data_IF_328820979431
#
_entry.id   IF_328820979431
#
_cell.length_a   1.000
_cell.length_b   1.000
_cell.length_c   1.000
_cell.angle_alpha   90.00
_cell.angle_beta   90.00
_cell.angle_gamma   90.00
#
_symmetry.space_group_name_H-M   'P 1'
#
loop_
_entity.id
_entity.type
_entity.pdbx_description
1 polymer ?
#
# COMPACT_ATOMS: atom_id res chain seq x y z
N UNK A 1 21.50 1.40 -57.63
CA UNK A 1 21.96 0.02 -56.63
C UNK A 1 23.44 1.02 -55.67
N UNK A 2 22.53 1.54 -54.67
CA UNK A 2 23.87 2.34 -53.32
C UNK A 2 24.82 1.15 -53.06
N UNK A 3 25.75 1.23 -53.08
CA UNK A 3 26.80 0.16 -52.32
C UNK A 3 26.77 0.04 -51.00
N UNK A 4 26.43 -1.30 -50.45
CA UNK A 4 26.76 -1.41 -48.51
C UNK A 4 27.56 -0.51 -48.37
N UNK A 5 28.90 -0.88 -48.83
CA UNK A 5 30.27 0.15 -48.53
C UNK A 5 30.00 1.54 -48.31
N UNK A 6 29.22 2.32 -48.73
CA UNK A 6 29.08 3.53 -48.80
C UNK A 6 28.18 3.90 -47.73
N UNK A 7 27.14 3.45 -47.76
CA UNK A 7 26.32 3.61 -46.40
C UNK A 7 27.15 3.24 -44.81
N UNK A 8 28.55 2.33 -44.81
CA UNK A 8 28.83 2.35 -43.12
C UNK A 8 30.01 3.48 -43.24
N UNK A 9 30.28 4.17 -43.92
CA UNK A 9 31.09 5.57 -44.27
C UNK A 9 30.69 6.83 -43.66
N UNK A 10 28.92 6.89 -43.85
CA UNK A 10 28.19 8.08 -43.64
C UNK A 10 27.93 8.31 -42.22
N UNK A 11 28.23 7.09 -41.21
CA UNK A 11 27.60 7.46 -40.20
C UNK A 11 28.62 7.28 -38.84
N UNK A 12 30.02 8.23 -39.10
CA UNK A 12 31.23 8.28 -37.66
C UNK A 12 30.44 9.31 -36.80
N UNK A 13 29.51 9.71 -37.01
CA UNK A 13 28.93 10.80 -35.52
C UNK A 13 29.36 10.11 -34.46
N UNK A 14 30.75 10.91 -34.18
CA UNK A 14 31.11 10.53 -32.95
C UNK A 14 29.87 10.92 -31.76
N UNK A 15 29.23 10.08 -30.93
CA UNK A 15 28.26 10.21 -30.25
C UNK A 15 29.80 10.57 -28.96
N UNK A 16 30.17 12.00 -28.70
CA UNK A 16 30.38 12.33 -27.54
C UNK A 16 29.47 12.02 -26.39
N UNK A 17 29.78 10.88 -25.94
CA UNK A 17 28.88 10.73 -24.53
C UNK A 17 29.41 11.72 -23.36
N UNK A 18 29.02 13.16 -23.46
CA UNK A 18 28.94 14.05 -22.39
C UNK A 18 28.26 13.29 -21.73
N UNK A 19 28.65 12.36 -20.40
CA UNK A 19 28.06 12.62 -18.91
C UNK A 19 27.24 13.73 -19.00
N UNK A 20 25.66 13.71 -19.35
CA UNK A 20 24.68 14.34 -18.49
C UNK A 20 24.48 14.34 -17.19
N UNK A 21 25.67 14.90 -16.15
CA UNK A 21 25.76 14.86 -14.78
C UNK A 21 24.14 15.84 -15.13
N UNK A 22 23.34 15.11 -14.26
CA UNK A 22 22.05 15.73 -14.46
C UNK A 22 22.59 16.28 -13.01
N UNK A 23 23.16 17.66 -12.68
CA UNK A 23 22.96 18.07 -11.43
C UNK A 23 21.87 18.60 -11.04
N UNK A 24 20.75 17.65 -9.64
CA UNK A 24 19.80 18.01 -9.49
C UNK A 24 19.94 19.57 -8.84
N UNK A 25 19.41 20.29 -9.69
CA UNK A 25 19.64 21.54 -9.09
C UNK A 25 18.61 21.63 -8.11
N UNK A 26 20.03 22.26 -6.83
CA UNK A 26 19.54 22.55 -5.74
C UNK A 26 18.47 23.47 -5.33
N UNK A 27 17.12 23.39 -4.76
CA UNK A 27 16.01 24.21 -5.31
C UNK A 27 17.11 25.28 -4.84
N UNK A 28 16.55 26.70 -5.06
CA UNK A 28 16.32 27.98 -4.82
C UNK A 28 16.05 28.47 -3.24
N UNK A 29 16.88 28.25 -2.47
CA UNK A 29 17.14 28.52 -1.20
C UNK A 29 15.60 28.04 -0.35
N UNK A 30 14.74 27.80 -0.75
CA UNK A 30 13.16 27.27 -0.02
C UNK A 30 13.93 25.63 0.73
N UNK A 31 13.53 25.02 1.76
CA UNK A 31 13.95 23.91 2.16
C UNK A 31 12.38 23.30 1.80
N UNK A 32 12.21 22.23 1.14
CA UNK A 32 11.04 21.62 0.75
C UNK A 32 10.52 20.71 1.78
N UNK A 33 9.22 20.59 1.58
CA UNK A 33 8.03 20.12 2.68
C UNK A 33 7.61 18.87 1.79
N UNK A 34 8.03 17.98 3.00
CA UNK A 34 7.57 16.67 3.04
C UNK A 34 6.52 16.51 3.62
N UNK A 35 5.20 16.26 3.44
CA UNK A 35 4.19 15.72 4.14
C UNK A 35 4.08 14.33 4.11
N UNK A 36 3.93 13.88 5.54
CA UNK A 36 4.08 12.30 6.24
C UNK A 36 2.34 11.77 6.09
N UNK A 37 1.97 11.36 5.52
CA UNK A 37 0.04 11.05 6.18
C UNK A 37 -0.10 9.49 6.53
N UNK A 38 -0.50 8.81 7.82
CA UNK A 38 -0.60 7.85 8.04
C UNK A 38 -2.03 7.40 9.14
N UNK A 39 -2.16 6.55 8.58
CA UNK A 39 -3.50 5.79 9.03
C UNK A 39 -3.04 5.08 9.93
N UNK A 40 -1.35 4.88 10.85
CA UNK A 40 -1.15 4.15 11.66
C UNK A 40 -0.60 5.31 13.48
N UNK A 41 -0.51 4.95 14.76
CA UNK A 41 -0.63 6.02 14.96
C UNK A 41 0.61 6.39 15.45
N UNK A 42 1.83 6.26 15.08
CA UNK A 42 3.11 6.15 15.05
C UNK A 42 4.30 6.09 14.30
N UNK A 43 5.94 6.97 14.43
CA UNK A 43 6.35 6.26 13.33
C UNK A 43 7.12 4.81 13.50
N UNK A 44 7.45 4.28 12.44
CA UNK A 44 7.53 3.08 12.50
C UNK A 44 9.05 2.58 11.12
N UNK A 45 9.71 1.52 11.61
CA UNK A 45 10.37 0.94 10.32
C UNK A 45 10.57 1.80 9.16
N UNK A 46 9.17 1.51 8.51
CA UNK A 46 9.11 2.03 7.25
C UNK A 46 9.31 3.06 7.12
N UNK A 47 8.76 4.24 8.09
CA UNK A 47 9.31 5.50 8.11
C UNK A 47 10.63 5.86 8.06
N UNK A 48 11.17 5.30 9.35
CA UNK A 48 12.39 5.28 9.41
C UNK A 48 13.11 4.77 8.43
N UNK A 49 12.97 3.79 7.54
CA UNK A 49 13.86 3.11 6.48
C UNK A 49 13.90 4.36 5.16
N UNK A 50 12.55 5.50 5.27
CA UNK A 50 12.14 6.28 3.96
C UNK A 50 12.96 7.46 4.67
N UNK A 51 13.27 7.46 5.69
CA UNK A 51 14.06 8.70 6.12
C UNK A 51 15.50 8.60 6.19
N UNK A 52 16.05 7.54 6.37
CA UNK A 52 17.42 7.40 6.27
C UNK A 52 17.81 7.02 4.90
N UNK A 53 16.79 6.58 3.95
CA UNK A 53 16.90 6.70 2.75
C UNK A 53 17.04 7.88 2.35
N UNK A 54 16.42 9.16 2.55
CA UNK A 54 16.52 10.39 2.11
C UNK A 54 17.53 10.74 2.66
N UNK A 55 17.99 10.60 3.66
CA UNK A 55 19.26 11.42 4.44
C UNK A 55 20.39 10.56 3.48
N UNK A 56 20.68 9.34 3.02
CA UNK A 56 21.75 9.02 2.50
C UNK A 56 21.80 9.90 0.91
N UNK A 57 20.43 10.33 0.47
CA UNK A 57 20.49 11.01 -0.72
C UNK A 57 20.70 12.68 -0.23
N UNK A 58 20.97 12.87 0.85
CA UNK A 58 21.08 14.54 0.96
C UNK A 58 20.07 14.85 1.25
N UNK A 59 19.08 14.28 1.80
CA UNK A 59 17.80 15.15 2.45
C UNK A 59 17.55 15.03 4.02
N UNK A 60 18.28 15.58 4.36
CA UNK A 60 18.42 15.61 5.99
C UNK A 60 17.56 16.63 6.71
N UNK A 61 16.18 16.24 7.74
CA UNK A 61 15.58 16.66 8.59
C UNK A 61 15.90 17.91 9.14
N UNK A 62 15.41 18.61 8.92
CA UNK A 62 15.45 20.42 9.61
C UNK A 62 16.42 21.31 8.95
N UNK A 63 17.01 20.56 7.70
CA UNK A 63 18.15 21.31 7.53
C UNK A 63 18.00 21.28 5.89
N UNK A 64 17.89 19.96 5.01
CA UNK A 64 17.89 20.49 3.42
C UNK A 64 16.50 19.56 3.53
N UNK A 65 15.69 19.47 4.10
CA UNK A 65 14.47 18.78 3.97
C UNK A 65 13.68 19.33 5.15
N UNK A 66 11.96 19.09 5.68
CA UNK A 66 10.82 19.56 6.52
C UNK A 66 10.17 18.45 6.34
N UNK A 67 10.15 17.19 7.46
CA UNK A 67 8.91 16.33 7.08
C UNK A 67 7.41 16.71 8.36
N UNK A 68 6.34 16.63 7.35
CA UNK A 68 5.27 17.15 8.21
C UNK A 68 4.73 15.67 9.10
N UNK A 69 4.67 15.16 10.14
CA UNK A 69 4.08 13.74 10.06
C UNK A 69 2.78 13.85 10.39
N UNK A 70 1.73 13.55 10.33
CA UNK A 70 -0.06 13.57 11.02
C UNK A 70 0.01 11.91 10.53
N UNK A 71 -0.45 11.60 12.20
CA UNK A 71 -1.15 10.25 12.29
C UNK A 71 -2.42 10.15 12.37
N UNK A 72 -3.18 9.09 12.21
CA UNK A 72 -4.85 8.61 12.04
C UNK A 72 -4.94 8.05 13.45
N UNK A 73 -4.02 7.20 13.86
CA UNK A 73 -3.84 6.32 14.78
C UNK A 73 -5.08 5.50 14.94
N UNK A 74 -5.02 4.81 13.77
CA UNK A 74 -5.99 4.07 12.99
C UNK A 74 -7.35 4.36 12.79
N UNK A 75 -7.84 5.41 12.26
CA UNK A 75 -8.95 6.33 13.09
C UNK A 75 -8.92 6.71 11.22
N UNK A 76 -9.57 6.37 10.61
CA UNK A 76 -9.83 6.96 9.15
C UNK A 76 -10.32 8.21 8.85
N UNK A 77 -11.51 8.18 9.46
CA UNK A 77 -11.77 10.24 9.92
C UNK A 77 -10.87 11.23 9.92
N UNK A 78 -9.65 10.75 10.65
CA UNK A 78 -9.45 12.03 10.82
C UNK A 78 -8.09 12.18 10.05
N UNK A 79 -7.96 11.34 8.90
CA UNK A 79 -6.90 11.23 7.43
C UNK A 79 -7.42 12.76 6.55
N UNK A 80 -8.87 12.77 6.36
CA UNK A 80 -9.39 14.12 5.85
C UNK A 80 -8.84 15.19 6.47
N UNK A 81 -9.11 15.80 7.28
CA UNK A 81 -8.42 16.54 8.36
C UNK A 81 -6.97 17.05 8.44
N UNK A 82 -6.67 15.74 8.61
CA UNK A 82 -5.02 15.90 8.19
C UNK A 82 -4.09 16.35 7.03
N UNK A 83 -4.92 15.66 5.83
CA UNK A 83 -4.58 15.83 5.01
C UNK A 83 -5.50 17.38 4.42
N UNK A 84 -5.80 18.10 4.46
CA UNK A 84 -6.39 19.23 4.86
C UNK A 84 -5.25 20.24 4.96
N UNK A 85 -4.56 19.81 6.48
CA UNK A 85 -3.72 20.54 6.80
C UNK A 85 -2.40 21.03 5.88
N UNK A 86 -2.47 19.38 5.39
CA UNK A 86 -1.01 19.52 4.88
C UNK A 86 -1.29 20.26 3.06
N UNK A 87 -2.25 20.68 2.84
CA UNK A 87 -2.79 21.70 1.66
C UNK A 87 -2.29 22.98 2.25
N UNK A 88 -2.87 23.28 3.35
CA UNK A 88 -2.92 24.27 4.69
C UNK A 88 -1.00 24.60 4.83
N UNK A 89 -0.29 24.12 5.04
CA UNK A 89 0.97 24.23 5.42
C UNK A 89 1.96 24.34 4.23
N UNK A 90 1.28 23.76 2.56
CA UNK A 90 1.60 24.02 1.41
C UNK A 90 2.68 23.04 1.31
N UNK A 91 2.94 22.02 1.57
CA UNK A 91 3.56 20.56 1.69
C UNK A 91 4.04 20.89 0.00
N UNK A 92 5.57 20.22 -0.51
CA UNK A 92 5.60 20.85 -1.61
C UNK A 92 5.26 19.07 -2.26
N UNK A 93 4.87 17.96 -1.41
CA UNK A 93 4.95 16.42 -1.77
C UNK A 93 3.88 16.30 -0.68
N UNK A 94 3.29 14.81 -1.40
CA UNK A 94 2.46 14.11 0.43
C UNK A 94 3.07 12.79 -0.11
N UNK A 95 3.34 12.01 1.26
CA UNK A 95 3.68 10.72 1.23
C UNK A 95 2.47 10.34 1.91
N UNK A 96 1.67 9.17 1.34
CA UNK A 96 0.64 8.89 1.93
C UNK A 96 1.01 7.05 2.44
N UNK A 97 1.05 6.65 3.41
CA UNK A 97 1.85 5.27 3.65
C UNK A 97 0.68 3.69 3.64
N UNK A 98 -0.08 4.53 2.84
CA UNK A 98 -1.34 3.30 2.37
C UNK A 98 -2.56 4.28 1.26
N UNK A 99 -3.32 2.69 0.89
CA UNK A 99 -3.93 3.47 -0.59
C UNK A 99 -5.38 4.23 0.61
N UNK A 100 -5.52 3.88 1.74
CA UNK A 100 -6.61 5.06 2.39
C UNK A 100 -6.23 6.52 3.06
N UNK A 101 -5.18 6.51 3.35
CA UNK A 101 -4.30 7.65 3.32
C UNK A 101 -4.11 8.28 1.94
N UNK A 102 -4.11 7.43 0.69
CA UNK A 102 -3.95 8.26 -0.15
C UNK A 102 -5.09 8.89 -0.71
N UNK A 103 -6.11 7.74 -0.84
CA UNK A 103 -7.67 8.74 -1.32
C UNK A 103 -8.00 10.01 -0.37
N UNK A 104 -7.56 10.36 0.95
CA UNK A 104 -7.90 10.70 1.76
C UNK A 104 -7.03 12.45 0.94
N UNK A 105 -5.83 12.39 0.69
CA UNK A 105 -4.43 13.34 0.17
C UNK A 105 -5.15 13.08 -1.27
N UNK A 106 -5.85 12.45 -1.83
CA UNK A 106 -5.70 12.68 -3.50
C UNK A 106 -7.24 13.55 -3.32
N UNK A 107 -7.67 13.20 -2.28
CA UNK A 107 -9.84 14.41 -2.28
C UNK A 107 -9.29 15.90 -1.84
N UNK A 108 -7.81 15.71 -1.00
CA UNK A 108 -7.93 17.04 -0.27
C UNK A 108 -7.30 17.76 -1.86
N UNK A 109 -6.25 17.61 -2.42
CA UNK A 109 -5.30 18.10 -3.48
C UNK A 109 -5.64 17.34 -4.95
N UNK A 110 -5.41 17.95 -5.84
CA UNK A 110 -5.07 17.53 -7.11
C UNK A 110 -3.84 18.28 -7.98
N UNK A 111 -2.93 18.93 -7.01
CA UNK A 111 -1.86 19.80 -7.56
C UNK A 111 -0.72 18.97 -6.57
N UNK A 112 -0.76 19.17 -5.70
CA UNK A 112 0.26 18.88 -4.80
C UNK A 112 0.76 17.05 -4.59
N UNK A 113 1.73 16.47 -5.89
CA UNK A 113 1.87 15.43 -5.86
C UNK A 113 1.87 14.58 -4.52
N UNK A 114 1.30 13.11 -5.02
CA UNK A 114 1.25 12.20 -3.89
C UNK A 114 2.33 10.84 -4.15
N UNK A 115 2.67 10.73 -3.04
CA UNK A 115 3.68 9.32 -3.15
C UNK A 115 2.94 8.65 -2.75
N UNK A 116 2.28 7.17 -3.13
CA UNK A 116 2.01 6.00 -1.80
C UNK A 116 3.15 5.08 -2.29
N UNK A 117 3.95 4.74 -1.31
CA UNK A 117 4.79 3.72 -0.92
C UNK A 117 4.29 2.30 -0.89
N UNK A 118 3.06 2.48 -0.43
CA UNK A 118 2.17 1.26 -0.19
C UNK A 118 0.61 1.25 -0.73
N UNK A 119 0.41 0.70 -2.10
CA UNK A 119 -0.91 0.22 -2.24
C UNK A 119 -1.38 -1.00 -2.43
N UNK A 120 -2.84 -1.37 -2.02
CA UNK A 120 -3.62 -2.80 -1.71
C UNK A 120 -4.09 -2.75 -3.57
N UNK A 121 -4.73 -1.97 -3.77
CA UNK A 121 -5.30 -1.74 -4.98
C UNK A 121 -5.35 -0.27 -5.50
N UNK A 122 -4.43 0.36 -6.19
CA UNK A 122 -4.54 1.71 -6.61
C UNK A 122 -5.47 2.03 -7.70
N UNK A 123 -5.74 1.27 -8.17
CA UNK A 123 -6.78 0.84 -9.66
C UNK A 123 -8.43 0.84 -9.09
N UNK A 124 -8.67 -0.28 -8.30
CA UNK A 124 -9.59 -0.24 -7.67
C UNK A 124 -10.59 0.44 -7.09
N UNK A 125 -9.38 1.04 -6.27
CA UNK A 125 -9.54 2.11 -5.13
C UNK A 125 -9.56 3.52 -5.80
N UNK A 126 -9.58 3.92 -7.62
CA UNK A 126 -9.76 5.24 -7.89
C UNK A 126 -8.80 5.62 -7.64
N UNK A 127 -7.68 5.91 -7.06
CA UNK A 127 -6.27 6.45 -7.00
C UNK A 127 -5.43 6.71 -8.56
N UNK A 128 -5.51 5.65 -9.42
CA UNK A 128 -4.91 6.02 -10.77
C UNK A 128 -5.76 5.29 -11.87
N UNK A 129 -5.83 5.58 -13.08
CA UNK A 129 -6.43 5.43 -14.03
C UNK A 129 -6.29 3.73 -14.58
N UNK A 130 -4.61 3.56 -14.37
CA UNK A 130 -4.12 2.19 -14.39
C UNK A 130 -2.77 2.44 -14.09
N UNK A 131 -2.40 1.30 -13.78
CA UNK A 131 -0.69 1.14 -13.34
C UNK A 131 0.22 2.19 -14.43
N UNK A 132 0.22 2.09 -15.78
CA UNK A 132 0.88 1.98 -16.61
C UNK A 132 0.55 3.49 -17.01
N UNK A 133 -0.27 4.45 -16.51
CA UNK A 133 -0.72 5.72 -16.96
C UNK A 133 -1.55 6.44 -15.91
N UNK A 134 -1.05 6.64 -14.63
CA UNK A 134 -1.58 6.82 -13.33
C UNK A 134 -3.22 7.99 -13.29
N UNK A 135 -2.57 9.25 -14.63
CA UNK A 135 -3.34 10.35 -15.06
C UNK A 135 -4.09 11.14 -14.14
N UNK A 136 -3.14 11.28 -12.59
CA UNK A 136 -3.01 12.29 -12.12
C UNK A 136 -2.05 13.00 -11.36
N UNK A 137 -2.10 13.61 -9.96
CA UNK A 137 -0.60 14.15 -9.34
C UNK A 137 -0.99 12.59 -8.34
N UNK A 138 -1.29 11.19 -8.59
CA UNK A 138 -0.65 10.34 -7.65
C UNK A 138 0.31 9.36 -8.51
N UNK A 139 1.35 8.94 -7.74
CA UNK A 139 2.32 7.82 -8.36
C UNK A 139 2.37 6.88 -7.07
N UNK A 140 3.22 5.30 -7.15
CA UNK A 140 3.95 5.01 -6.60
C UNK A 140 3.86 3.45 -6.61
N UNK A 141 4.07 2.64 -5.38
CA UNK A 141 3.67 0.93 -5.55
C UNK A 141 2.82 0.18 -5.58
N UNK A 142 2.25 -0.74 -6.07
CA UNK A 142 1.02 -1.51 -6.09
C UNK A 142 1.52 -2.72 -5.57
N UNK A 143 0.93 -3.18 -4.78
CA UNK A 143 0.87 -4.52 -3.70
C UNK A 143 0.22 -5.79 -4.97
N UNK A 144 -0.41 -5.21 -5.51
CA UNK A 144 -1.58 -6.05 -6.26
C UNK A 144 -2.38 -7.38 -5.35
N UNK A 145 -2.98 -7.02 -4.36
CA UNK A 145 -3.08 -8.05 -3.39
C UNK A 145 -4.62 -8.44 -4.07
N UNK A 146 -5.40 -7.76 -4.96
CA UNK A 146 -6.67 -8.35 -5.47
C UNK A 146 -5.95 -9.56 -6.64
N UNK A 147 -4.83 -9.19 -7.20
CA UNK A 147 -4.67 -9.85 -8.52
C UNK A 147 -4.07 -11.60 -8.00
N UNK A 148 -3.75 -11.72 -6.70
CA UNK A 148 -3.06 -12.77 -6.05
C UNK A 148 -4.03 -13.72 -4.93
N UNK A 149 -5.08 -12.52 -4.75
CA UNK A 149 -6.43 -13.28 -3.67
C UNK A 149 -6.83 -14.68 -4.61
N UNK A 150 -6.60 -14.86 -6.06
CA UNK A 150 -7.00 -16.40 -6.64
C UNK A 150 -6.39 -17.43 -6.57
N UNK A 151 -4.69 -16.57 -6.13
CA UNK A 151 -3.84 -17.73 -6.48
C UNK A 151 -3.56 -18.18 -4.72
N UNK A 152 -4.18 -17.33 -3.60
CA UNK A 152 -4.45 -18.41 -2.23
C UNK A 152 -5.02 -18.98 -2.01
N UNK A 153 -6.51 -18.60 -3.01
CA UNK A 153 -7.76 -19.58 -2.63
C UNK A 153 -7.33 -20.90 -3.19
N UNK A 154 -5.95 -20.86 -4.82
CA UNK A 154 -6.01 -21.61 -5.04
C UNK A 154 -4.68 -22.58 -4.40
N UNK A 155 -3.99 -22.25 -3.58
CA UNK A 155 -2.88 -22.67 -3.06
C UNK A 155 -3.54 -23.55 -1.70
N UNK A 156 -4.60 -22.91 -0.98
CA UNK A 156 -5.63 -23.20 0.39
C UNK A 156 -6.00 -24.43 -0.61
N UNK A 157 -6.46 -24.79 -1.53
CA UNK A 157 -6.90 -25.91 -1.80
C UNK A 157 -6.22 -27.11 -2.44
N UNK A 158 -5.17 -26.74 -2.58
CA UNK A 158 -3.98 -27.69 -2.67
C UNK A 158 -3.61 -28.59 -1.66
N UNK A 159 -2.96 -27.87 -0.35
CA UNK A 159 -2.55 -28.05 0.62
C UNK A 159 -3.89 -28.52 1.51
N UNK A 160 -5.27 -28.19 1.17
CA UNK A 160 -6.11 -29.02 1.91
C UNK A 160 -7.40 -29.15 1.06
N UNK A 161 -7.64 -30.44 0.20
CA UNK A 161 -8.18 -30.25 -0.75
C UNK A 161 -9.77 -31.05 -0.19
N UNK A 162 -9.73 -31.15 1.17
CA UNK A 162 -11.03 -31.84 1.99
C UNK A 162 -11.65 -30.73 2.34
N UNK A 163 -11.25 -29.25 2.24
CA UNK A 163 -12.13 -28.11 2.72
C UNK A 163 -12.98 -27.62 1.66
N UNK A 164 -14.14 -27.15 2.30
CA UNK A 164 -15.53 -27.09 1.79
C UNK A 164 -15.68 -26.06 2.49
N UNK A 165 -15.34 -24.85 3.41
CA UNK A 165 -15.46 -23.60 3.32
C UNK A 165 -14.23 -23.01 4.04
N UNK A 166 -14.23 -21.59 3.86
CA UNK A 166 -13.24 -20.88 4.18
C UNK A 166 -13.93 -19.57 4.46
N UNK A 167 -13.46 -18.71 5.68
CA UNK A 167 -13.82 -17.94 6.39
C UNK A 167 -12.65 -16.74 6.17
N UNK A 168 -13.17 -15.67 5.74
CA UNK A 168 -12.32 -14.12 5.27
C UNK A 168 -13.11 -13.24 6.65
N UNK A 169 -12.13 -12.77 7.27
CA UNK A 169 -12.27 -11.92 8.29
C UNK A 169 -11.33 -10.47 7.57
N UNK A 170 -12.55 -9.54 7.55
CA UNK A 170 -12.25 -7.95 7.13
C UNK A 170 -12.47 -7.13 7.55
N UNK A 171 -11.79 -5.67 7.62
CA UNK A 171 -12.31 -4.62 8.14
C UNK A 171 -13.20 -3.54 6.89
N UNK A 172 -14.29 -3.41 6.85
CA UNK A 172 -15.18 -2.53 5.38
C UNK A 172 -14.97 -1.51 5.71
N UNK A 173 -14.01 -0.60 7.04
CA UNK A 173 -13.86 0.43 6.68
C UNK A 173 -12.81 0.82 6.46
N UNK A 174 -12.11 -0.23 5.51
CA UNK A 174 -10.94 -0.17 4.95
C UNK A 174 -11.37 -0.03 3.49
N UNK A 175 -12.03 0.42 2.37
CA UNK A 175 -12.15 0.69 1.30
C UNK A 175 -11.26 -0.01 0.50
N UNK A 176 -10.08 -0.19 0.71
CA UNK A 176 -8.49 -0.41 -0.05
C UNK A 176 -9.18 -1.99 -0.32
N UNK A 177 -9.70 -2.71 0.88
CA UNK A 177 -9.49 -4.55 0.93
C UNK A 177 -11.23 -4.63 0.02
N UNK A 178 -11.68 -4.11 -0.52
CA UNK A 178 -12.90 -4.40 -0.95
C UNK A 178 -12.66 -5.44 -2.36
N UNK A 179 -11.89 -5.08 -3.23
CA UNK A 179 -11.42 -5.75 -4.29
C UNK A 179 -10.53 -6.95 -4.01
N UNK A 180 -9.65 -7.05 -2.84
CA UNK A 180 -9.56 -8.40 -2.44
C UNK A 180 -10.34 -9.63 -1.97
N UNK A 181 -11.46 -8.81 -1.29
CA UNK A 181 -12.48 -10.11 -0.85
C UNK A 181 -13.42 -10.38 -2.08
N UNK A 182 -13.74 -9.11 -2.50
CA UNK A 182 -14.55 -9.49 -4.04
C UNK A 182 -13.72 -10.86 -5.20
N UNK A 183 -12.49 -10.61 -5.21
CA UNK A 183 -11.52 -11.61 -6.38
C UNK A 183 -11.77 -12.91 -5.24
N UNK A 184 -11.45 -12.46 -3.99
CA UNK A 184 -10.97 -14.14 -2.88
C UNK A 184 -12.68 -14.77 -3.32
N UNK A 185 -14.17 -13.96 -2.98
CA UNK A 185 -15.36 -14.82 -3.05
C UNK A 185 -15.47 -15.29 -4.65
N UNK A 186 -14.94 -14.70 -5.81
CA UNK A 186 -14.95 -15.05 -6.89
C UNK A 186 -14.41 -16.34 -7.41
N UNK A 187 -12.98 -16.12 -6.54
CA UNK A 187 -12.07 -17.69 -6.56
C UNK A 187 -12.63 -18.75 -5.94
N UNK A 188 -12.96 -18.37 -4.65
CA UNK A 188 -13.74 -19.55 -3.44
C UNK A 188 -15.01 -20.03 -4.42
N UNK A 189 -15.74 -19.85 -5.27
CA UNK A 189 -16.91 -20.11 -5.73
C UNK A 189 -16.28 -20.76 -6.90
N UNK A 190 -15.14 -20.79 -8.34
CA UNK A 190 -14.69 -21.44 -8.89
C UNK A 190 -14.21 -22.69 -8.54
N UNK A 191 -13.67 -22.56 -7.47
CA UNK A 191 -13.23 -24.11 -6.91
C UNK A 191 -14.00 -24.88 -6.03
N UNK A 192 -15.25 -24.29 -5.74
CA UNK A 192 -16.41 -24.92 -5.05
C UNK A 192 -16.15 -24.40 -3.49
N UNK A 193 -15.82 -23.68 -3.23
CA UNK A 193 -15.36 -23.60 -1.74
C UNK A 193 -16.51 -22.00 -1.31
N UNK A 194 -16.95 -22.92 -0.13
CA UNK A 194 -18.32 -21.64 0.20
C UNK A 194 -17.11 -20.57 1.55
N UNK A 195 -17.51 -19.40 0.87
CA UNK A 195 -16.58 -18.66 1.65
C UNK A 195 -17.82 -17.94 2.69
N UNK A 196 -17.93 -17.89 3.78
CA UNK A 196 -18.03 -17.07 4.78
C UNK A 196 -16.99 -15.59 4.96
N UNK A 197 -17.75 -14.52 5.01
CA UNK A 197 -17.60 -13.07 5.18
C UNK A 197 -17.70 -12.79 6.37
N UNK A 198 -16.41 -12.54 7.36
CA UNK A 198 -17.09 -11.91 8.25
C UNK A 198 -16.05 -10.56 8.76
N UNK A 199 -17.30 -9.45 9.34
CA UNK A 199 -16.52 -8.16 9.04
C UNK A 199 -16.29 -7.91 11.00
N UNK A 200 -14.80 -7.26 10.84
CA UNK A 200 -14.33 -6.74 12.16
C UNK A 200 -14.32 -5.18 11.83
N UNK A 201 -14.66 -4.47 12.56
CA UNK A 201 -14.39 -3.07 12.55
C UNK A 201 -13.51 -2.39 14.20
N UNK A 202 -13.59 -3.55 15.28
CA UNK A 202 -12.67 -3.19 16.46
C UNK A 202 -12.30 -4.62 17.29
N UNK A 203 -11.60 -4.58 18.16
CA UNK A 203 -11.31 -5.88 18.76
C UNK A 203 -12.32 -6.68 19.28
N UNK A 204 -13.70 -5.63 19.72
CA UNK A 204 -14.58 -6.63 20.10
C UNK A 204 -15.57 -7.05 18.91
N UNK A 205 -15.28 -7.46 17.28
CA UNK A 205 -16.01 -7.67 16.64
C UNK A 205 -15.05 -8.83 16.36
N UNK A 206 -13.91 -9.09 16.77
CA UNK A 206 -13.21 -9.97 16.18
C UNK A 206 -13.44 -11.35 17.13
N UNK A 207 -13.88 -11.36 18.73
CA UNK A 207 -14.14 -12.17 19.14
C UNK A 207 -15.77 -12.32 18.64
N UNK A 208 -16.79 -11.74 18.26
CA UNK A 208 -17.61 -12.37 17.21
C UNK A 208 -17.61 -12.95 16.41
N UNK A 209 -16.67 -12.75 15.64
CA UNK A 209 -16.50 -13.27 14.27
C UNK A 209 -15.58 -14.59 14.86
N UNK A 210 -14.42 -14.56 15.85
CA UNK A 210 -14.34 -16.14 15.43
C UNK A 210 -15.51 -16.87 16.20
N UNK A 211 -16.49 -16.34 17.28
CA UNK A 211 -17.26 -17.59 17.69
C UNK A 211 -18.29 -17.98 16.65
N UNK A 212 -18.42 -16.87 15.62
CA UNK A 212 -19.07 -17.04 13.93
C UNK A 212 -18.81 -18.33 13.19
N UNK A 213 -16.71 -17.91 13.04
CA UNK A 213 -16.08 -18.97 12.66
C UNK A 213 -16.02 -20.82 13.22
N UNK A 214 -16.08 -20.52 14.74
CA UNK A 214 -16.30 -21.90 15.32
C UNK A 214 -17.83 -22.79 15.08
N UNK A 215 -18.89 -21.85 15.08
CA UNK A 215 -20.27 -22.15 15.65
C UNK A 215 -20.76 -22.90 13.52
N UNK A 216 -20.06 -22.48 13.21
CA UNK A 216 -20.22 -22.47 11.61
C UNK A 216 -19.51 -23.92 10.97
N UNK A 217 -18.57 -24.49 11.84
CA UNK A 217 -17.77 -25.43 11.73
C UNK A 217 -16.69 -24.95 10.29
N UNK A 218 -16.22 -23.63 9.91
CA UNK A 218 -15.16 -23.24 9.26
C UNK A 218 -13.85 -24.10 9.56
N UNK A 219 -13.75 -24.95 10.56
CA UNK A 219 -12.49 -24.98 11.22
C UNK A 219 -13.20 -27.17 11.23
N UNK A 220 -13.72 -27.94 10.35
CA UNK A 220 -13.69 -29.39 10.70
C UNK A 220 -13.18 -29.44 8.99
N UNK A 221 -11.77 -29.40 9.19
CA UNK A 221 -10.74 -30.69 8.85
C UNK A 221 -11.08 -31.30 10.04
N UNK A 222 -10.69 -32.91 9.54
CA UNK A 222 -10.80 -34.31 10.44
C UNK A 222 -9.48 -33.93 11.10
N UNK A 223 -8.70 -33.69 10.69
CA UNK A 223 -6.94 -33.21 11.56
C UNK A 223 -6.75 -31.70 10.88
N UNK A 224 -6.69 -30.59 12.44
CA UNK A 224 -5.98 -29.69 11.93
C UNK A 224 -6.33 -28.34 11.36
N UNK A 225 -6.72 -27.34 12.39
CA UNK A 225 -6.76 -26.08 12.17
C UNK A 225 -6.40 -25.13 11.33
N UNK A 226 -6.39 -25.06 9.84
CA UNK A 226 -5.95 -23.64 9.24
C UNK A 226 -6.61 -22.41 9.18
N UNK A 227 -6.21 -21.46 10.04
CA UNK A 227 -6.97 -20.10 10.27
C UNK A 227 -6.22 -18.98 9.19
N UNK A 228 -6.29 -18.71 8.03
CA UNK A 228 -5.83 -17.64 7.60
C UNK A 228 -6.37 -16.23 7.80
N UNK A 229 -5.80 -15.45 8.45
CA UNK A 229 -6.29 -14.30 8.67
C UNK A 229 -5.78 -13.70 7.66
N UNK A 230 -6.15 -12.64 6.80
CA UNK A 230 -5.30 -11.52 5.67
C UNK A 230 -5.96 -10.42 6.56
N UNK A 231 -4.92 -10.31 7.86
CA UNK A 231 -5.05 -8.82 8.75
C UNK A 231 -3.76 -8.43 8.24
N UNK A 232 -3.98 -7.12 7.41
CA UNK A 232 -2.81 -5.91 7.38
C UNK A 232 -3.10 -5.43 8.63
N UNK A 233 -2.97 -5.98 10.14
CA UNK A 233 -2.80 -4.86 11.34
C UNK A 233 -1.81 -5.57 11.61
N UNK A 234 -0.33 -4.73 11.71
CA UNK A 234 0.72 -5.03 12.95
C UNK A 234 -0.09 -4.81 14.27
N UNK A 235 -0.22 -6.36 14.91
CA UNK A 235 -0.32 -6.34 16.49
C UNK A 235 0.38 -6.01 16.92
N UNK A 236 0.15 -4.71 17.60
CA UNK A 236 1.34 -4.39 18.97
C UNK A 236 1.39 -5.80 19.98
N UNK A 237 2.62 -6.47 19.56
CA UNK A 237 3.08 -7.33 20.99
C UNK A 237 3.55 -6.56 22.40
N UNK A 238 2.69 -6.06 22.89
CA UNK A 238 2.79 -5.60 24.32
C UNK A 238 3.45 -6.26 24.90
N UNK A 239 4.56 -6.72 25.08
CA UNK A 239 5.75 -7.62 26.25
C UNK A 239 5.51 -7.15 27.27
N UNK A 240 4.46 -7.54 27.81
CA UNK A 240 4.64 -7.64 29.66
C UNK A 240 5.63 -8.63 30.12
N UNK A 241 7.22 -7.85 30.54
CA UNK A 241 7.97 -8.47 31.09
C UNK A 241 7.48 -8.66 32.40
N UNK A 242 7.66 -9.60 33.03
CA UNK A 242 7.27 -10.15 34.13
C UNK A 242 8.79 -9.97 34.83
N UNK A 243 9.32 -8.48 36.00
CA UNK A 243 9.94 -9.15 37.10
C UNK A 243 10.67 -10.10 37.75
N UNK A 244 11.57 -10.83 37.68
CA UNK A 244 12.10 -11.29 38.41
C UNK A 244 13.00 -11.05 38.98
#
# INVERSE_FOLDING_TARGET
MIDRRTFLAGTGAVFVAVPLAVKAQAPSGKVPRVGMLFLAGRVNEFVKGFEDGMTTLGYVDGRTVVYEHRFANWKPELLAGHAAEMVRLKVDVIVALNTTAAVAAQKATRTIPIVVPISTDPVGSGLVASLARPGGNVTGLSLQFADIAGKRVQLIQEVMPTLSRLSVLWDPTLSANRGVVQETEASASRVGLRLQILEARNSADLDTAFAAMTREGALRSSSGAATTSSSTGLGSQNSRRRPV
#
